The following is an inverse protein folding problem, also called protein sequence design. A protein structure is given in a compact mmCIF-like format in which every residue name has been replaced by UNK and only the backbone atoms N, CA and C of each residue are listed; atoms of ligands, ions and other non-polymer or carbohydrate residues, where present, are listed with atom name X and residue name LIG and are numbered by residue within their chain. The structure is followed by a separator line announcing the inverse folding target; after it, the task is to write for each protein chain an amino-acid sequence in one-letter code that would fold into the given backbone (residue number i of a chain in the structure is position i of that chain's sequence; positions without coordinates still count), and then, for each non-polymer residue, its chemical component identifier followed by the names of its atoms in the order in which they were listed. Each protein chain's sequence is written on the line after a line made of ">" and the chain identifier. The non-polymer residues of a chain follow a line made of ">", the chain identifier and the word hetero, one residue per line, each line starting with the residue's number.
data_IF_025978585246
#
_entry.id   IF_025978585246
#
_cell.length_a   1.000
_cell.length_b   1.000
_cell.length_c   1.000
_cell.angle_alpha   90.00
_cell.angle_beta   90.00
_cell.angle_gamma   90.00
#
_symmetry.space_group_name_H-M   'P 1'
#
loop_
_entity.id
_entity.type
_entity.pdbx_description
1 polymer ?
#
# COMPACT_ATOMS: atom_id res chain seq x y z
N UNK A 1 8.36 2.41 26.84
CA UNK A 1 7.21 1.99 26.31
C UNK A 1 5.90 2.32 27.94
N UNK A 2 5.29 3.32 27.09
CA UNK A 2 4.04 3.60 27.67
C UNK A 2 2.90 2.89 27.75
N UNK A 3 2.28 2.18 28.45
CA UNK A 3 0.80 1.17 28.12
C UNK A 3 0.02 2.64 28.19
N UNK A 4 -0.70 2.62 27.56
CA UNK A 4 -2.11 2.80 27.65
C UNK A 4 -3.30 2.40 28.17
N UNK A 5 -3.42 2.32 29.46
CA UNK A 5 -4.45 2.16 29.81
C UNK A 5 -5.73 2.24 29.70
N UNK A 6 -6.71 1.68 28.95
CA UNK A 6 -8.51 1.87 28.56
C UNK A 6 -8.96 1.97 29.80
N UNK A 7 -9.19 3.06 29.88
CA UNK A 7 -10.36 3.56 31.42
C UNK A 7 -11.49 2.92 31.16
N UNK A 8 -11.85 2.26 31.84
CA UNK A 8 -13.20 1.75 32.05
C UNK A 8 -14.33 2.72 32.72
N UNK A 9 -15.03 3.11 31.26
CA UNK A 9 -15.95 4.46 31.94
C UNK A 9 -17.72 2.94 31.98
N UNK A 10 -17.53 3.26 33.46
CA UNK A 10 -18.95 2.39 34.32
C UNK A 10 -19.83 3.32 33.90
N UNK A 11 -20.92 3.07 32.72
CA UNK A 11 -22.02 3.95 33.35
C UNK A 11 -23.01 3.12 33.97
N UNK A 12 -23.43 4.16 34.70
CA UNK A 12 -24.85 3.74 35.96
C UNK A 12 -25.88 4.12 35.48
N UNK A 13 -26.85 3.14 34.88
CA UNK A 13 -27.97 3.20 34.43
C UNK A 13 -28.61 3.27 35.30
N UNK A 14 -29.11 4.23 35.47
CA UNK A 14 -30.43 4.61 36.48
C UNK A 14 -31.81 3.72 36.18
N UNK A 15 -32.50 2.61 36.50
CA UNK A 15 -33.56 2.16 36.24
C UNK A 15 -34.59 2.85 36.24
N UNK A 16 -35.46 3.09 34.80
CA UNK A 16 -36.62 4.05 34.95
C UNK A 16 -37.11 2.81 33.91
N UNK A 17 -38.74 2.01 33.95
CA UNK A 17 -39.37 1.00 33.93
C UNK A 17 -40.27 1.70 32.60
N UNK A 18 -39.92 1.07 31.29
CA UNK A 18 -40.98 1.15 30.09
C UNK A 18 -40.49 0.00 28.90
N UNK A 19 -41.35 -0.53 29.03
CA UNK A 19 -41.50 -2.07 28.41
C UNK A 19 -40.95 -1.29 26.65
N UNK A 20 -40.43 -2.02 25.57
CA UNK A 20 -40.09 -2.17 24.28
C UNK A 20 -38.79 -1.56 23.57
N UNK A 21 -37.87 -1.09 24.56
CA UNK A 21 -36.49 -0.45 23.84
C UNK A 21 -35.09 -1.19 23.85
N UNK A 22 -35.75 -2.78 24.27
CA UNK A 22 -34.29 -3.37 24.25
C UNK A 22 -34.13 -3.84 22.46
N UNK A 23 -34.68 -3.67 21.86
CA UNK A 23 -34.01 -4.58 20.75
C UNK A 23 -33.79 -3.45 19.66
N UNK A 24 -34.20 -2.47 19.52
CA UNK A 24 -33.17 -1.50 18.73
C UNK A 24 -32.20 -1.07 19.54
N UNK A 25 -31.68 -0.89 20.42
CA UNK A 25 -30.62 -0.41 21.07
C UNK A 25 -29.79 -1.39 20.57
N UNK A 26 -29.97 -2.61 20.69
CA UNK A 26 -28.72 -4.14 20.50
C UNK A 26 -28.17 -4.31 19.15
N UNK A 27 -29.65 -3.91 17.99
CA UNK A 27 -29.06 -3.88 16.99
C UNK A 27 -28.09 -2.93 16.31
N UNK A 28 -28.61 -1.38 16.55
CA UNK A 28 -27.93 -0.16 16.38
C UNK A 28 -26.20 -0.35 17.01
N UNK A 29 -25.80 -1.20 17.93
CA UNK A 29 -24.62 -1.12 18.55
C UNK A 29 -23.69 -2.49 17.49
N UNK A 30 -24.53 -3.66 17.25
CA UNK A 30 -24.07 -4.30 16.38
C UNK A 30 -23.78 -4.11 15.00
N UNK A 31 -24.60 -3.22 14.72
CA UNK A 31 -24.18 -2.37 13.29
C UNK A 31 -23.26 -1.34 13.16
N UNK A 32 -23.10 -0.89 14.27
CA UNK A 32 -22.09 0.26 14.70
C UNK A 32 -21.00 -0.56 14.61
N UNK A 33 -20.51 -1.49 15.34
CA UNK A 33 -19.23 -2.39 15.15
C UNK A 33 -19.53 -2.83 14.06
N UNK A 34 -20.13 -3.79 12.99
CA UNK A 34 -19.46 -4.49 12.19
C UNK A 34 -19.16 -3.21 10.90
N UNK A 35 -19.90 -1.73 11.17
CA UNK A 35 -19.41 -0.62 9.80
C UNK A 35 -17.74 -0.33 10.64
N UNK A 36 -17.44 -0.34 11.65
CA UNK A 36 -16.31 0.17 12.09
C UNK A 36 -15.20 -1.40 12.01
N UNK A 37 -15.19 -2.37 11.88
CA UNK A 37 -14.72 -3.44 11.38
C UNK A 37 -14.31 -3.43 9.97
N UNK A 38 -15.28 -2.75 9.18
CA UNK A 38 -15.44 -2.80 7.74
C UNK A 38 -14.43 -1.67 7.46
N UNK A 39 -14.35 -0.16 8.41
CA UNK A 39 -13.72 0.75 7.78
C UNK A 39 -12.11 0.73 8.05
N UNK A 40 -12.31 -0.05 9.72
CA UNK A 40 -11.03 -0.29 9.52
C UNK A 40 -10.47 -1.59 8.64
N UNK A 41 -10.88 -2.58 8.38
CA UNK A 41 -10.23 -3.79 6.95
C UNK A 41 -9.96 -2.50 6.08
N UNK A 42 -10.84 -1.62 5.22
CA UNK A 42 -10.50 -0.89 4.45
C UNK A 42 -9.70 0.01 4.49
N UNK A 43 -9.47 0.64 5.62
CA UNK A 43 -7.72 1.43 5.75
C UNK A 43 -6.92 0.86 5.77
N UNK A 44 -6.70 -0.46 6.13
CA UNK A 44 -5.81 -1.31 6.25
C UNK A 44 -5.36 -1.85 5.32
N UNK A 45 -5.73 -2.84 4.04
CA UNK A 45 -5.90 -2.61 2.70
C UNK A 45 -5.49 -1.91 2.16
N UNK A 46 -6.21 -0.16 2.44
CA UNK A 46 -5.76 0.86 1.67
C UNK A 46 -4.09 1.21 1.69
N UNK A 47 -3.90 1.29 3.28
CA UNK A 47 -2.37 1.08 3.69
C UNK A 47 -1.31 0.11 2.90
N UNK A 48 -1.56 -1.26 2.75
CA UNK A 48 -1.09 -2.37 2.26
C UNK A 48 -0.80 -2.19 0.54
N UNK A 49 -1.86 -1.33 0.12
CA UNK A 49 -1.96 -1.43 -1.49
C UNK A 49 -0.82 -0.14 -1.63
N UNK A 50 -0.76 1.13 -0.66
CA UNK A 50 0.05 2.10 -0.99
C UNK A 50 1.39 1.46 -0.60
N UNK A 51 2.10 0.68 0.49
CA UNK A 51 3.09 0.44 0.96
C UNK A 51 3.77 -0.52 -0.34
N UNK A 52 2.96 -0.89 -1.25
CA UNK A 52 3.63 -1.79 -2.18
C UNK A 52 4.07 -0.87 -3.23
N UNK A 53 2.87 -0.17 -3.68
CA UNK A 53 3.34 1.37 -4.39
C UNK A 53 4.95 1.65 -4.04
N UNK A 54 4.66 2.08 -2.88
CA UNK A 54 6.24 2.81 -2.42
C UNK A 54 7.39 1.57 -2.37
N UNK A 55 7.16 0.76 -1.98
CA UNK A 55 8.24 -0.61 -2.37
C UNK A 55 8.67 -0.82 -4.05
N UNK A 56 7.34 -0.75 -4.99
CA UNK A 56 7.85 -0.88 -6.42
C UNK A 56 8.53 0.51 -6.99
N UNK A 57 8.07 1.62 -6.45
CA UNK A 57 9.20 2.94 -6.77
C UNK A 57 10.13 2.87 -6.20
N UNK A 58 10.75 2.83 -4.89
CA UNK A 58 12.13 2.41 -4.26
C UNK A 58 12.93 1.43 -5.14
N UNK A 59 12.91 0.16 -5.12
CA UNK A 59 13.32 -0.51 -6.15
C UNK A 59 13.53 -0.83 -7.33
N UNK A 60 12.34 -0.01 -7.96
CA UNK A 60 13.08 1.10 -9.13
C UNK A 60 14.44 1.68 -9.22
N UNK A 61 14.18 2.91 -8.51
CA UNK A 61 15.15 4.07 -7.93
C UNK A 61 16.51 3.13 -7.58
N UNK A 62 16.28 2.17 -6.91
CA UNK A 62 17.68 1.51 -6.16
C UNK A 62 18.59 1.01 -7.55
N UNK A 63 17.72 -0.15 -8.78
CA UNK A 63 17.97 -0.17 -9.73
C UNK A 63 18.57 0.76 -10.35
N UNK A 64 17.92 1.67 -11.08
CA UNK A 64 18.38 2.93 -11.87
C UNK A 64 19.51 3.89 -11.78
N UNK A 65 19.69 4.10 -9.96
CA UNK A 65 20.26 5.41 -10.10
C UNK A 65 21.67 4.58 -8.63
N UNK A 66 21.71 3.80 -8.32
CA UNK A 66 22.57 2.67 -7.50
C UNK A 66 22.81 3.87 -6.85
N UNK A 67 21.96 4.65 -6.25
CA UNK A 67 22.60 6.03 -4.93
C UNK A 67 23.36 6.89 -5.54
N UNK A 68 23.63 6.98 -6.73
CA UNK A 68 24.14 8.25 -7.61
C UNK A 68 23.75 9.55 -6.98
N UNK A 69 23.06 9.91 -7.03
CA UNK A 69 22.05 11.23 -6.17
C UNK A 69 20.84 11.22 -6.11
N UNK A 70 20.52 12.10 -4.72
CA UNK A 70 18.77 12.49 -5.01
C UNK A 70 18.29 12.94 -6.21
N UNK A 71 19.06 13.53 -6.83
CA UNK A 71 18.79 14.51 -8.10
C UNK A 71 18.30 13.59 -9.64
N UNK A 72 19.33 12.01 -9.18
CA UNK A 72 18.94 11.26 -10.38
C UNK A 72 17.92 9.88 -9.72
N UNK A 73 17.56 9.87 -8.52
CA UNK A 73 16.45 9.05 -7.37
C UNK A 73 15.01 10.11 -7.81
N UNK A 74 14.97 11.33 -7.69
CA UNK A 74 13.72 12.80 -8.42
C UNK A 74 13.60 12.11 -9.49
N UNK A 75 14.15 12.49 -10.74
CA UNK A 75 14.01 12.24 -11.88
C UNK A 75 13.66 10.97 -12.90
N UNK A 76 14.00 9.76 -11.79
CA UNK A 76 13.48 8.20 -12.14
C UNK A 76 11.98 8.49 -11.57
N UNK A 77 11.47 9.02 -10.46
CA UNK A 77 10.39 8.92 -9.77
C UNK A 77 9.23 9.81 -10.89
N UNK A 78 10.07 11.00 -11.27
CA UNK A 78 8.86 12.12 -12.03
C UNK A 78 8.83 11.12 -13.32
N UNK A 79 9.61 9.95 -14.08
CA UNK A 79 9.47 8.96 -15.52
C UNK A 79 8.02 8.48 -15.02
N UNK A 80 8.27 7.66 -13.44
CA UNK A 80 7.61 6.71 -13.43
C UNK A 80 6.14 7.06 -13.38
N UNK A 81 5.86 8.28 -12.32
CA UNK A 81 5.04 9.05 -12.34
C UNK A 81 4.25 9.47 -13.34
N UNK A 82 4.99 10.20 -14.30
CA UNK A 82 4.42 10.88 -15.62
C UNK A 82 3.69 9.66 -16.39
N UNK A 83 4.23 8.57 -16.10
CA UNK A 83 3.81 7.69 -17.02
C UNK A 83 2.65 7.02 -15.62
N UNK A 84 2.23 7.05 -15.05
CA UNK A 84 1.22 6.59 -14.13
C UNK A 84 0.18 7.51 -14.47
N UNK A 85 0.05 8.97 -14.84
CA UNK A 85 -0.39 9.86 -15.30
C UNK A 85 -0.65 9.89 -16.59
N UNK A 86 -0.39 9.20 -17.69
CA UNK A 86 -0.57 8.79 -18.88
C UNK A 86 -1.59 8.03 -19.42
N UNK A 87 -2.16 8.31 -19.94
CA UNK A 87 -3.34 7.20 -20.54
C UNK A 87 -3.14 6.01 -21.80
N UNK A 88 -1.79 6.00 -22.01
CA UNK A 88 -0.67 5.48 -22.97
C UNK A 88 -0.17 4.20 -22.36
N UNK A 89 0.02 4.06 -20.50
CA UNK A 89 0.67 3.41 -19.89
C UNK A 89 -0.28 2.97 -18.38
N UNK A 90 0.21 2.00 -18.10
CA UNK A 90 -0.45 1.02 -16.71
C UNK A 90 -0.68 2.71 -15.95
N UNK A 91 -1.90 2.44 -14.96
CA UNK A 91 -2.05 3.53 -13.71
C UNK A 91 -1.94 3.21 -12.22
N UNK A 92 -1.10 2.48 -12.37
CA UNK A 92 -0.15 1.98 -11.03
C UNK A 92 1.23 1.92 -11.11
N UNK A 93 1.93 2.58 -9.87
CA UNK A 93 3.57 2.18 -10.18
C UNK A 93 4.43 1.28 -10.50
N UNK A 94 3.73 0.09 -9.32
CA UNK A 94 4.26 -1.34 -9.88
C UNK A 94 4.07 -1.98 -11.01
N UNK A 95 2.85 -1.57 -11.54
CA UNK A 95 2.44 -1.73 -13.00
C UNK A 95 3.10 -0.97 -14.45
N UNK A 96 3.80 0.21 -13.95
CA UNK A 96 4.54 0.77 -14.84
C UNK A 96 6.13 0.47 -14.34
N UNK A 97 6.24 -0.28 -13.65
CA UNK A 97 7.52 -0.36 -13.11
C UNK A 97 8.01 -2.24 -13.91
N UNK A 98 7.26 -2.86 -13.68
CA UNK A 98 7.25 -3.86 -13.96
C UNK A 98 6.23 -4.75 -15.24
N UNK A 99 6.05 -3.39 -16.24
CA UNK A 99 5.41 -2.97 -17.47
C UNK A 99 6.68 -4.24 -18.50
N UNK A 100 6.43 -5.05 -19.47
CA UNK A 100 6.79 -5.96 -20.54
C UNK A 100 6.32 -6.30 -20.83
N UNK A 101 7.19 -7.03 -21.95
CA UNK A 101 6.32 -8.26 -23.36
C UNK A 101 6.29 -9.19 -22.55
N UNK A 102 5.46 -10.02 -22.47
CA UNK A 102 5.58 -11.38 -21.89
C UNK A 102 5.36 -12.32 -23.08
N UNK A 103 6.55 -13.16 -23.14
CA UNK A 103 6.55 -14.65 -23.76
C UNK A 103 6.29 -15.44 -22.64
N UNK A 104 5.03 -16.55 -23.01
CA UNK A 104 4.88 -17.86 -22.45
C UNK A 104 4.71 -17.42 -21.08
N UNK A 105 4.04 -16.18 -20.57
CA UNK A 105 3.47 -15.76 -19.16
C UNK A 105 4.65 -15.45 -18.50
N UNK A 106 5.63 -15.01 -18.96
CA UNK A 106 7.13 -14.43 -18.51
C UNK A 106 7.51 -13.17 -19.27
N UNK A 107 8.56 -12.01 -18.26
CA UNK A 107 9.03 -11.01 -19.34
C UNK A 107 9.99 -11.57 -20.30
N UNK A 108 10.14 -11.48 -21.33
CA UNK A 108 10.71 -11.28 -22.18
C UNK A 108 11.82 -10.19 -21.94
N UNK A 109 13.36 -10.97 -22.40
CA UNK A 109 14.56 -10.77 -22.21
C UNK A 109 14.75 -9.24 -23.12
N UNK A 110 14.97 -8.22 -22.70
CA UNK A 110 15.25 -7.01 -22.47
C UNK A 110 14.42 -6.24 -23.51
N UNK A 111 12.96 -6.93 -23.03
CA UNK A 111 11.64 -6.12 -23.43
C UNK A 111 10.57 -5.45 -22.24
N UNK A 112 11.62 -5.15 -21.25
CA UNK A 112 11.16 -4.48 -19.99
C UNK A 112 11.05 -2.54 -20.08
N UNK A 113 10.36 -2.10 -19.64
CA UNK A 113 10.50 -0.50 -19.25
C UNK A 113 11.45 -0.28 -18.83
N UNK A 114 11.89 -0.70 -17.56
CA UNK A 114 13.15 -0.94 -16.85
C UNK A 114 13.88 -1.75 -17.23
N UNK A 115 15.19 -1.90 -17.24
CA UNK A 115 15.94 -2.95 -18.21
C UNK A 115 16.10 -4.48 -17.04
N UNK A 116 16.34 -3.63 -15.96
CA UNK A 116 16.75 -4.50 -14.78
C UNK A 116 16.36 -5.47 -14.64
N UNK A 117 14.76 -5.45 -14.49
CA UNK A 117 13.82 -6.44 -14.44
C UNK A 117 13.86 -7.34 -15.68
N UNK A 118 14.65 -7.39 -16.38
CA UNK A 118 14.36 -8.34 -17.66
C UNK A 118 15.82 -9.02 -18.03
N UNK A 119 17.07 -8.18 -17.22
CA UNK A 119 18.38 -8.38 -17.37
C UNK A 119 18.61 -9.77 -17.40
N UNK A 120 17.88 -10.68 -16.57
CA UNK A 120 18.61 -11.82 -15.79
C UNK A 120 19.05 -12.13 -14.80
N UNK A 121 19.54 -11.11 -14.35
CA UNK A 121 19.78 -10.96 -13.21
C UNK A 121 18.90 -11.26 -11.48
N UNK A 122 19.37 -10.98 -10.16
CA UNK A 122 18.82 -10.74 -9.35
C UNK A 122 17.98 -9.41 -9.06
N UNK A 123 16.78 -9.52 -9.05
CA UNK A 123 15.98 -8.06 -8.89
C UNK A 123 15.74 -8.06 -6.63
N UNK A 124 16.59 -8.38 -6.19
CA UNK A 124 16.66 -8.27 -4.71
C UNK A 124 17.82 -7.14 -4.62
N UNK A 125 17.35 -6.11 -4.22
CA UNK A 125 18.44 -5.18 -3.59
C UNK A 125 19.64 -5.56 -2.76
N UNK A 126 20.90 -5.47 -2.69
CA UNK A 126 21.54 -6.08 -1.93
C UNK A 126 22.65 -5.08 -1.09
N UNK A 127 22.54 -4.29 -2.19
CA UNK A 127 23.63 -3.00 -1.04
C UNK A 127 22.56 -2.40 -0.70
N UNK A 128 22.98 -2.29 1.08
CA UNK A 128 22.23 -1.66 2.45
C UNK A 128 22.53 -0.26 2.26
N UNK A 129 23.64 0.22 1.91
CA UNK A 129 24.27 1.50 2.15
C UNK A 129 22.67 2.37 0.68
N UNK A 130 22.74 1.40 -0.40
CA UNK A 130 22.20 2.13 -1.31
C UNK A 130 20.38 2.21 -1.12
N UNK A 131 20.66 1.11 -0.32
CA UNK A 131 18.48 0.88 -0.39
C UNK A 131 18.40 1.64 1.18
N UNK A 132 18.95 2.12 1.86
CA UNK A 132 18.56 2.57 3.40
C UNK A 132 18.77 4.49 3.18
#
# INVERSE_FOLDING_TARGET
>A
MKFITVASIAFNAMFLSGIAVGGTLVIQEEIAEKKQVQIDISTSVAIALRQEQIQCMATNIYFETRSVSLADAMSVSDVVLNRVASKNYPNSVCEVVYDSVLVNGKPAKNKCQFSWYCDGKSDNPKDTEAWD
#
